data_IF_071179727104
#
_entry.id   IF_071179727104
#
_cell.length_a   1.000
_cell.length_b   1.000
_cell.length_c   1.000
_cell.angle_alpha   90.00
_cell.angle_beta   90.00
_cell.angle_gamma   90.00
#
_symmetry.space_group_name_H-M   'P 1'
#
loop_
_entity.id
_entity.type
_entity.pdbx_description
1 polymer ?
#
# COMPACT_ATOMS: atom_id res chain seq x y z
N UNK A 1 24.65 31.10 -37.35
CA UNK A 1 24.13 30.37 -35.82
C UNK A 1 23.08 29.38 -35.92
N UNK A 2 22.33 29.24 -37.13
CA UNK A 2 21.22 27.91 -36.85
C UNK A 2 21.89 27.21 -36.94
N UNK A 3 23.00 26.82 -37.66
CA UNK A 3 23.30 25.41 -37.80
C UNK A 3 24.46 25.15 -36.95
N UNK A 4 24.85 25.69 -35.72
CA UNK A 4 25.37 25.30 -34.28
C UNK A 4 24.55 25.31 -33.05
N UNK A 5 23.58 25.59 -33.76
CA UNK A 5 21.98 25.64 -32.70
C UNK A 5 21.64 24.01 -32.75
N UNK A 6 21.52 23.86 -34.49
CA UNK A 6 20.90 22.10 -34.29
C UNK A 6 22.10 21.06 -34.05
N UNK A 7 23.17 21.47 -34.16
CA UNK A 7 24.14 20.46 -33.62
C UNK A 7 24.07 19.99 -32.40
N UNK A 8 24.23 21.17 -31.35
CA UNK A 8 24.06 21.00 -29.83
C UNK A 8 22.69 20.43 -29.53
N UNK A 9 21.82 20.28 -30.14
CA UNK A 9 20.17 19.96 -30.01
C UNK A 9 20.32 18.33 -30.57
N UNK A 10 21.10 17.77 -31.41
CA UNK A 10 21.15 16.55 -31.46
C UNK A 10 22.08 15.65 -30.75
N UNK A 11 23.32 16.65 -30.07
CA UNK A 11 24.52 16.26 -29.25
C UNK A 11 23.63 15.71 -28.19
N UNK A 12 22.75 16.65 -27.73
CA UNK A 12 22.01 16.60 -26.25
C UNK A 12 20.69 15.55 -26.83
N UNK A 13 19.92 15.31 -27.44
CA UNK A 13 18.90 14.16 -27.99
C UNK A 13 19.81 12.98 -27.99
N UNK A 14 20.75 13.06 -28.50
CA UNK A 14 21.33 11.66 -28.95
C UNK A 14 21.65 10.97 -27.30
N UNK A 15 22.77 12.09 -26.26
CA UNK A 15 23.18 11.59 -24.88
C UNK A 15 21.88 11.56 -23.99
N UNK A 16 20.34 12.06 -24.17
CA UNK A 16 19.51 11.71 -23.54
C UNK A 16 18.97 10.29 -24.10
N UNK A 17 19.05 9.70 -25.41
CA UNK A 17 19.07 8.79 -26.16
C UNK A 17 19.55 7.61 -25.65
N UNK A 18 20.63 7.53 -25.91
CA UNK A 18 21.62 6.75 -25.17
C UNK A 18 21.49 6.46 -23.79
N UNK A 19 21.38 7.80 -23.01
CA UNK A 19 21.29 7.10 -21.38
C UNK A 19 20.00 6.82 -20.97
N UNK A 20 18.90 6.62 -21.63
CA UNK A 20 17.64 6.36 -21.99
C UNK A 20 17.58 4.76 -21.90
N UNK A 21 18.63 4.00 -23.51
CA UNK A 21 18.43 2.75 -23.65
C UNK A 21 19.18 1.96 -22.33
N UNK A 22 20.79 2.63 -22.33
CA UNK A 22 21.29 2.11 -20.80
C UNK A 22 20.60 1.74 -19.90
N UNK A 23 19.96 3.34 -19.46
CA UNK A 23 18.53 2.92 -18.00
C UNK A 23 18.02 1.27 -18.43
N UNK A 24 17.64 1.35 -19.68
CA UNK A 24 16.36 0.29 -20.14
C UNK A 24 16.71 -1.40 -20.20
N UNK A 25 18.27 -1.09 -20.34
CA UNK A 25 18.79 -2.22 -20.61
C UNK A 25 19.07 -3.24 -18.83
N UNK A 26 19.98 -1.69 -18.14
CA UNK A 26 20.25 -2.34 -16.23
C UNK A 26 18.82 -2.56 -15.91
N UNK A 27 17.58 -2.20 -16.29
CA UNK A 27 16.55 -2.36 -15.90
C UNK A 27 15.98 -3.67 -16.59
N UNK A 28 16.31 -3.66 -17.45
CA UNK A 28 16.14 -5.32 -17.94
C UNK A 28 16.74 -6.25 -17.22
N UNK A 29 17.89 -6.01 -16.53
CA UNK A 29 19.08 -7.22 -16.50
C UNK A 29 18.39 -6.91 -15.10
N UNK A 30 18.03 -6.21 -14.10
CA UNK A 30 17.25 -6.02 -13.03
C UNK A 30 16.10 -7.10 -12.72
N UNK A 31 15.70 -6.51 -13.47
CA UNK A 31 13.98 -7.64 -13.83
C UNK A 31 14.35 -9.04 -14.22
N UNK A 32 15.22 -9.67 -14.92
CA UNK A 32 15.81 -10.68 -14.96
C UNK A 32 16.21 -11.61 -14.06
N UNK A 33 16.83 -10.49 -13.37
CA UNK A 33 17.12 -11.44 -12.11
C UNK A 33 16.59 -11.68 -10.73
N UNK A 34 15.66 -10.56 -10.70
CA UNK A 34 14.63 -10.75 -9.76
C UNK A 34 13.43 -12.02 -10.77
N UNK A 35 13.18 -11.86 -11.65
CA UNK A 35 12.44 -13.12 -12.12
C UNK A 35 13.08 -14.63 -11.49
N UNK A 36 14.50 -15.14 -11.50
CA UNK A 36 14.95 -15.95 -11.51
C UNK A 36 15.09 -15.99 -9.93
N UNK A 37 15.21 -14.90 -9.42
CA UNK A 37 15.07 -15.39 -7.63
C UNK A 37 13.70 -15.43 -7.54
N UNK A 38 12.35 -14.71 -7.61
CA UNK A 38 11.18 -15.09 -7.73
C UNK A 38 10.64 -16.64 -8.49
N UNK A 39 11.40 -16.88 -8.97
CA UNK A 39 10.81 -18.38 -9.54
C UNK A 39 11.65 -19.59 -8.67
N UNK A 40 12.99 -19.09 -8.05
CA UNK A 40 13.69 -19.91 -7.40
C UNK A 40 12.65 -19.78 -5.76
N UNK A 41 12.58 -18.95 -5.63
CA UNK A 41 11.49 -18.80 -3.87
C UNK A 41 10.05 -19.16 -4.08
N UNK A 42 9.30 -19.43 -5.18
CA UNK A 42 8.17 -19.93 -5.38
C UNK A 42 8.52 -21.14 -5.46
N UNK A 43 9.36 -22.44 -6.16
CA UNK A 43 9.68 -23.40 -5.90
C UNK A 43 9.87 -23.50 -4.41
N UNK A 44 10.60 -22.94 -3.80
CA UNK A 44 10.68 -23.30 -2.22
C UNK A 44 9.33 -23.10 -1.58
N UNK A 45 8.27 -22.01 -1.69
CA UNK A 45 7.12 -22.18 -1.41
C UNK A 45 6.26 -22.95 -1.60
N UNK A 46 6.36 -23.77 -2.76
CA UNK A 46 5.31 -24.44 -3.91
C UNK A 46 5.80 -25.94 -2.86
N UNK A 47 7.12 -26.28 -2.01
CA UNK A 47 7.27 -27.47 -1.35
C UNK A 47 7.11 -27.27 0.09
N UNK A 48 7.13 -25.73 0.48
CA UNK A 48 6.61 -26.00 2.02
C UNK A 48 4.94 -25.69 1.87
N UNK A 49 4.05 -25.53 0.84
CA UNK A 49 2.81 -25.55 0.71
C UNK A 49 2.46 -26.80 0.65
N UNK A 50 2.91 -27.66 0.02
CA UNK A 50 2.82 -28.99 -0.18
C UNK A 50 2.81 -30.01 0.88
N UNK A 51 3.89 -29.68 1.90
CA UNK A 51 4.49 -29.93 3.04
C UNK A 51 3.19 -29.49 4.35
N UNK A 52 2.84 -28.28 4.68
CA UNK A 52 1.93 -28.17 5.37
C UNK A 52 0.50 -28.46 4.68
N UNK A 53 0.16 -28.80 3.31
CA UNK A 53 -0.98 -29.40 3.21
C UNK A 53 -1.02 -30.82 3.65
N UNK A 54 0.06 -31.49 4.05
CA UNK A 54 -0.04 -32.98 4.59
C UNK A 54 0.06 -33.07 5.81
N UNK A 55 -0.05 -31.59 6.61
CA UNK A 55 -0.08 -32.16 8.18
C UNK A 55 -1.02 -31.68 8.36
N UNK A 56 -1.97 -30.69 7.82
CA UNK A 56 -3.26 -30.68 7.93
C UNK A 56 -4.46 -31.49 8.30
N UNK A 57 -4.02 -32.83 7.51
CA UNK A 57 -4.85 -33.97 7.67
C UNK A 57 -5.60 -34.56 8.63
N UNK A 58 -6.82 -33.07 9.19
CA UNK A 58 -7.54 -34.23 10.53
C UNK A 58 -9.12 -34.11 9.65
N UNK A 59 -9.33 -34.15 8.60
CA UNK A 59 -10.75 -34.39 8.30
C UNK A 59 -11.09 -35.72 7.84
N UNK A 60 -11.93 -36.16 7.10
CA UNK A 60 -12.66 -37.25 6.54
C UNK A 60 -11.80 -37.29 5.19
N UNK A 61 -11.52 -36.45 4.72
CA UNK A 61 -10.62 -36.40 3.22
C UNK A 61 -9.71 -36.91 3.49
N UNK A 62 -8.60 -37.23 4.50
CA UNK A 62 -7.23 -37.50 4.93
C UNK A 62 -7.17 -39.09 4.86
N UNK A 63 -8.38 -39.85 4.70
CA UNK A 63 -8.39 -41.00 4.95
C UNK A 63 -8.01 -41.61 3.27
N UNK A 64 -8.45 -41.04 2.43
CA UNK A 64 -8.38 -41.04 1.04
C UNK A 64 -6.84 -40.80 0.65
N UNK A 65 -6.34 -39.43 1.27
CA UNK A 65 -4.95 -38.98 0.30
C UNK A 65 -4.21 -39.49 0.98
N UNK A 66 -4.18 -40.72 2.26
CA UNK A 66 -2.74 -41.61 2.46
C UNK A 66 -2.69 -42.44 1.69
N UNK A 67 -3.63 -43.03 0.76
CA UNK A 67 -3.72 -44.18 -0.23
C UNK A 67 -3.09 -43.73 -1.27
N UNK A 68 -2.62 -42.54 -1.45
CA UNK A 68 -1.82 -41.70 -2.77
C UNK A 68 -0.67 -41.70 -2.42
N UNK A 69 0.41 -42.16 -3.32
CA UNK A 69 1.99 -42.27 -3.10
C UNK A 69 2.40 -41.09 -3.18
N UNK A 70 1.61 -40.26 -3.72
CA UNK A 70 2.29 -38.54 -4.20
C UNK A 70 2.24 -37.65 -2.95
N UNK A 71 1.34 -38.05 -1.81
CA UNK A 71 1.29 -37.71 -0.41
C UNK A 71 2.37 -38.49 0.67
N UNK A 72 3.18 -39.06 0.44
CA UNK A 72 4.09 -40.07 0.98
C UNK A 72 5.39 -38.53 1.55
N UNK A 73 5.45 -38.47 2.95
CA UNK A 73 6.61 -37.12 3.18
C UNK A 73 7.02 -36.51 2.61
N UNK A 74 6.34 -35.46 2.09
CA UNK A 74 6.87 -34.33 1.34
C UNK A 74 7.85 -33.61 2.28
N UNK A 75 9.23 -33.76 1.94
CA UNK A 75 9.75 -33.14 3.58
C UNK A 75 9.67 -31.48 3.49
N UNK A 76 9.86 -30.96 4.47
CA UNK A 76 9.62 -29.58 4.49
C UNK A 76 10.61 -29.09 4.70
N UNK A 77 11.21 -28.02 3.55
CA UNK A 77 12.19 -27.46 3.14
C UNK A 77 13.57 -26.82 4.39
N UNK A 78 14.57 -27.17 4.15
CA UNK A 78 15.63 -26.42 4.63
C UNK A 78 15.78 -25.39 5.52
N UNK A 79 16.12 -25.05 6.93
CA UNK A 79 16.00 -23.78 7.58
C UNK A 79 15.88 -23.00 6.81
N UNK A 80 17.65 -22.73 6.55
CA UNK A 80 17.71 -22.10 5.66
C UNK A 80 17.21 -21.22 4.18
N UNK A 81 16.54 -22.21 3.54
CA UNK A 81 15.51 -21.78 2.40
C UNK A 81 14.62 -21.23 3.19
N UNK A 82 13.80 -21.30 3.80
CA UNK A 82 12.71 -21.19 4.77
C UNK A 82 12.81 -19.59 5.20
N UNK A 83 14.16 -19.27 5.65
CA UNK A 83 14.58 -18.34 6.04
C UNK A 83 14.92 -17.50 4.98
N UNK A 84 15.69 -17.75 4.02
CA UNK A 84 15.26 -16.40 2.59
C UNK A 84 14.19 -16.77 2.12
N UNK A 85 13.24 -17.25 2.00
CA UNK A 85 12.03 -17.32 1.52
C UNK A 85 11.32 -16.19 2.59
N UNK A 86 11.91 -16.18 3.85
CA UNK A 86 11.12 -15.21 4.56
C UNK A 86 11.36 -13.81 4.29
N UNK A 87 12.88 -13.73 4.21
CA UNK A 87 13.49 -12.28 3.67
C UNK A 87 13.11 -11.84 2.43
N UNK A 88 12.85 -12.61 1.35
CA UNK A 88 12.52 -12.66 0.19
C UNK A 88 11.21 -11.62 -0.16
N UNK A 89 10.27 -11.71 0.79
CA UNK A 89 8.93 -11.34 0.77
C UNK A 89 8.71 -10.45 1.79
N UNK A 90 9.29 -10.79 3.05
CA UNK A 90 9.58 -9.81 4.15
C UNK A 90 11.14 -9.30 4.70
N UNK A 91 11.54 -8.15 3.86
CA UNK A 91 13.33 -7.54 4.27
C UNK A 91 13.37 -7.49 5.48
N UNK A 92 14.66 -7.53 6.22
CA UNK A 92 14.69 -6.76 7.13
C UNK A 92 14.41 -5.63 7.29
N UNK A 93 13.93 -4.95 8.59
CA UNK A 93 13.61 -3.54 8.64
C UNK A 93 15.07 -2.38 8.03
N UNK A 94 15.73 -2.56 8.11
CA UNK A 94 17.36 -1.59 8.14
C UNK A 94 17.39 -1.69 6.59
N UNK A 95 16.84 -3.13 6.52
CA UNK A 95 16.94 -2.97 4.67
C UNK A 95 15.79 -2.72 3.77
N UNK A 96 14.97 -2.04 4.59
CA UNK A 96 13.34 -1.03 3.69
C UNK A 96 14.07 -0.34 2.90
N UNK A 97 13.60 -0.11 1.29
CA UNK A 97 14.21 0.41 0.35
C UNK A 97 13.12 1.73 0.86
N UNK A 98 13.70 2.82 1.08
CA UNK A 98 13.04 4.50 1.09
C UNK A 98 13.61 5.12 0.16
N UNK A 99 12.54 5.98 -0.56
CA UNK A 99 12.60 6.97 -1.70
C UNK A 99 13.05 8.53 -0.67
N UNK A 100 14.07 9.41 -1.48
CA UNK A 100 14.30 10.50 -1.19
C UNK A 100 14.40 11.33 -2.29
N UNK A 101 13.18 12.22 -2.15
CA UNK A 101 12.71 13.54 -3.56
C UNK A 101 13.78 14.14 -2.77
N UNK A 102 14.32 14.88 -3.88
CA UNK A 102 14.75 16.27 -3.61
C UNK A 102 14.32 17.47 -4.53
N UNK A 103 13.41 18.93 -4.53
CA UNK A 103 12.87 19.18 -5.35
C UNK A 103 13.80 21.17 -4.88
N UNK A 104 14.36 21.49 -5.50
CA UNK A 104 14.36 23.03 -5.88
C UNK A 104 15.47 23.65 -7.02
N UNK A 105 15.87 24.95 -6.82
CA UNK A 105 16.39 25.73 -7.95
C UNK A 105 16.06 25.21 -9.10
N UNK A 106 14.32 24.56 -9.48
CA UNK A 106 14.91 24.37 -10.64
C UNK A 106 15.25 23.07 -11.24
N UNK A 107 15.51 22.23 -9.99
CA UNK A 107 15.82 20.63 -10.52
C UNK A 107 15.30 20.07 -9.55
N UNK A 108 15.38 18.33 -9.85
CA UNK A 108 14.55 17.46 -9.11
C UNK A 108 16.00 16.11 -9.08
N UNK A 109 16.08 15.59 -7.78
CA UNK A 109 16.74 13.96 -7.71
C UNK A 109 16.21 13.61 -6.89
N UNK A 110 16.68 12.64 -7.49
CA UNK A 110 15.81 10.80 -6.60
C UNK A 110 16.82 10.25 -6.29
N UNK A 111 17.05 9.71 -4.90
CA UNK A 111 17.36 8.79 -4.28
C UNK A 111 16.97 7.51 -3.88
N UNK A 112 17.40 6.38 -3.55
CA UNK A 112 17.30 5.44 -2.95
C UNK A 112 17.87 4.74 -1.97
N UNK A 113 17.25 4.78 -0.71
CA UNK A 113 18.29 4.16 0.88
C UNK A 113 17.67 3.65 1.19
N UNK A 114 18.48 3.00 1.71
CA UNK A 114 17.69 1.95 3.08
C UNK A 114 17.56 2.61 4.62
N UNK A 115 16.36 2.27 5.16
CA UNK A 115 15.63 2.66 6.49
C UNK A 115 16.49 2.60 7.21
N UNK A 116 17.95 1.66 7.37
CA UNK A 116 18.87 2.15 8.19
C UNK A 116 19.60 3.03 8.02
N UNK A 117 20.14 3.85 7.14
CA UNK A 117 20.26 5.41 6.56
C UNK A 117 19.18 6.64 6.90
N UNK A 118 18.19 6.27 6.67
CA UNK A 118 16.88 7.24 6.88
C UNK A 118 17.59 8.07 7.04
N UNK A 119 17.54 8.57 8.49
CA UNK A 119 18.16 9.31 9.52
C UNK A 119 19.60 10.54 9.13
N UNK A 120 20.54 9.78 8.41
CA UNK A 120 21.48 10.73 7.76
C UNK A 120 20.78 11.35 6.56
N UNK A 121 19.56 11.06 5.72
CA UNK A 121 18.99 11.60 5.21
C UNK A 121 17.94 13.38 5.63
N UNK A 122 17.51 12.91 6.77
CA UNK A 122 16.87 14.21 7.61
C UNK A 122 18.12 14.95 8.04
N UNK A 123 19.15 14.77 8.63
CA UNK A 123 20.13 15.74 9.05
C UNK A 123 20.83 16.69 8.24
N UNK A 124 20.95 16.04 6.88
CA UNK A 124 21.78 16.24 5.77
C UNK A 124 21.31 16.97 4.73
N UNK A 125 19.82 18.12 4.53
CA UNK A 125 19.37 18.13 3.89
C UNK A 125 20.06 19.71 2.65
N UNK A 126 20.69 19.57 1.63
CA UNK A 126 21.38 20.22 0.82
C UNK A 126 20.35 21.43 1.00
N UNK A 127 21.53 23.10 0.61
CA UNK A 127 20.99 24.36 1.12
C UNK A 127 20.42 24.36 -0.69
N UNK A 128 20.26 23.90 -1.68
CA UNK A 128 19.31 24.38 -2.92
C UNK A 128 18.10 23.66 -2.70
N UNK A 129 17.49 22.94 -1.83
CA UNK A 129 16.47 22.10 -1.62
C UNK A 129 15.42 22.21 -0.83
N UNK A 130 14.31 23.18 -1.35
CA UNK A 130 13.12 23.45 -1.56
C UNK A 130 12.33 22.66 -0.12
N UNK A 131 12.24 21.65 -1.11
CA UNK A 131 11.55 20.59 -0.44
C UNK A 131 11.83 19.03 -0.79
N UNK A 132 12.34 18.60 0.51
CA UNK A 132 12.33 16.98 0.08
C UNK A 132 11.29 16.21 0.75
N UNK A 133 10.85 15.01 0.25
CA UNK A 133 10.32 14.12 -0.32
C UNK A 133 10.62 12.85 0.38
N UNK A 134 9.89 12.26 1.49
CA UNK A 134 10.56 10.73 1.67
C UNK A 134 9.44 10.05 1.92
N UNK A 135 9.78 9.05 1.43
CA UNK A 135 8.70 8.05 0.89
C UNK A 135 9.66 6.35 1.96
N UNK A 136 8.63 5.93 2.89
CA UNK A 136 8.75 5.10 3.63
C UNK A 136 8.17 3.50 3.05
N UNK A 137 8.35 2.63 2.85
CA UNK A 137 7.21 1.85 2.59
C UNK A 137 7.19 1.00 4.48
N UNK A 138 6.51 1.72 5.22
CA UNK A 138 6.36 1.51 7.04
C UNK A 138 4.50 1.08 6.96
N UNK A 139 4.04 0.27 7.32
CA UNK A 139 2.80 -0.05 8.06
C UNK A 139 2.45 0.67 9.28
N UNK A 140 1.60 0.83 10.26
CA UNK A 140 1.12 1.82 11.30
C UNK A 140 1.46 0.15 12.09
N UNK A 141 2.80 1.08 12.74
CA UNK A 141 3.06 -0.45 14.09
C UNK A 141 4.41 0.70 14.78
N UNK A 142 5.00 -0.42 15.51
CA UNK A 142 6.31 0.07 16.23
C UNK A 142 7.75 0.90 15.08
N UNK A 143 7.98 0.47 14.06
CA UNK A 143 9.09 0.79 13.45
C UNK A 143 8.42 2.48 12.83
N UNK A 144 7.08 2.49 12.41
CA UNK A 144 6.39 3.67 11.89
C UNK A 144 6.48 4.72 13.06
N UNK A 145 6.21 4.36 14.16
CA UNK A 145 6.26 5.34 15.26
C UNK A 145 7.12 5.86 15.72
N UNK A 146 8.01 4.83 16.26
CA UNK A 146 9.54 5.47 16.04
C UNK A 146 10.10 6.52 14.70
N UNK A 147 10.09 6.00 13.16
CA UNK A 147 10.37 6.88 12.60
C UNK A 147 9.73 8.25 12.48
N UNK A 148 8.13 8.31 12.81
CA UNK A 148 7.41 9.11 12.98
C UNK A 148 8.01 10.06 14.09
N UNK A 149 7.93 9.71 15.51
CA UNK A 149 8.94 10.15 16.54
C UNK A 149 9.73 11.14 16.16
N UNK A 150 11.25 10.45 15.66
CA UNK A 150 12.42 10.93 15.50
C UNK A 150 12.40 11.93 14.65
N UNK A 151 11.62 11.85 13.31
CA UNK A 151 11.37 12.69 12.12
C UNK A 151 11.14 13.69 12.95
N UNK A 152 10.13 14.24 13.55
CA UNK A 152 9.19 15.12 14.36
C UNK A 152 9.92 16.01 15.53
N UNK A 153 10.82 14.95 15.95
CA UNK A 153 11.88 15.67 17.03
C UNK A 153 12.96 16.35 16.53
N UNK A 154 13.42 15.53 15.29
CA UNK A 154 14.73 16.21 14.87
C UNK A 154 14.40 17.65 13.68
N UNK A 155 13.32 17.87 14.02
CA UNK A 155 13.29 19.63 13.22
C UNK A 155 12.08 20.65 13.82
N UNK A 156 12.20 22.00 13.62
CA UNK A 156 11.07 22.71 14.29
C UNK A 156 9.81 22.25 13.74
N UNK A 157 8.79 21.81 15.15
CA UNK A 157 7.50 21.51 14.72
C UNK A 157 7.22 22.79 13.96
N UNK A 158 6.07 22.20 13.19
CA UNK A 158 5.10 23.66 12.11
C UNK A 158 5.07 24.64 13.25
N UNK A 159 4.75 25.53 12.09
CA UNK A 159 4.91 26.75 12.59
C UNK A 159 3.04 27.00 13.16
N UNK A 160 3.10 27.43 14.55
CA UNK A 160 2.22 27.57 15.53
C UNK A 160 1.09 28.53 15.20
N UNK A 161 0.23 28.32 15.18
CA UNK A 161 -0.96 29.53 14.65
C UNK A 161 -1.75 29.40 15.70
N UNK A 162 -2.15 31.05 16.04
CA UNK A 162 -3.11 30.85 16.98
C UNK A 162 -4.61 31.11 16.91
N UNK A 163 -4.78 30.83 16.03
CA UNK A 163 -6.40 30.74 16.19
C UNK A 163 -6.74 29.49 15.21
N UNK A 164 -5.60 28.37 14.91
CA UNK A 164 -5.99 27.49 14.21
C UNK A 164 -6.30 25.32 14.98
N UNK A 165 -5.92 26.17 16.44
CA UNK A 165 -6.12 25.31 17.44
C UNK A 165 -5.42 24.33 18.21
N UNK A 166 -4.81 23.99 16.62
CA UNK A 166 -3.45 22.69 17.03
C UNK A 166 -2.36 23.72 16.14
N UNK A 167 -1.01 23.26 16.84
CA UNK A 167 0.33 23.88 15.56
C UNK A 167 0.21 23.05 14.26
N UNK A 168 -0.67 23.36 13.57
CA UNK A 168 -0.41 23.11 11.81
C UNK A 168 -0.94 21.41 12.02
N UNK A 169 -1.35 20.82 10.64
CA UNK A 169 -1.66 19.27 10.84
C UNK A 169 0.00 18.88 10.59
N UNK A 170 0.11 18.15 11.95
CA UNK A 170 1.43 17.45 11.86
C UNK A 170 1.85 16.04 11.22
N UNK A 171 0.36 15.84 10.92
CA UNK A 171 -0.32 14.45 9.80
C UNK A 171 -0.84 14.15 9.24
N UNK A 172 -1.03 14.25 8.26
CA UNK A 172 -2.63 13.42 7.17
C UNK A 172 -2.83 11.93 7.14
N UNK A 173 -3.83 11.63 8.08
CA UNK A 173 -4.03 9.94 7.74
C UNK A 173 -4.98 10.09 7.09
N UNK A 174 -4.69 9.08 6.03
CA UNK A 174 -6.00 7.91 4.83
C UNK A 174 -6.16 6.57 4.51
N UNK A 175 -6.88 6.22 3.86
CA UNK A 175 -6.83 4.85 3.65
C UNK A 175 -6.26 5.05 1.53
N UNK A 176 -5.10 3.87 1.11
CA UNK A 176 -5.23 4.25 -0.18
C UNK A 176 -5.69 2.98 -0.66
N UNK A 177 -6.26 2.78 -1.62
CA UNK A 177 -6.54 1.60 -2.26
C UNK A 177 -5.76 1.15 -3.65
N UNK A 178 -5.39 -0.02 -3.29
CA UNK A 178 -4.23 -0.80 -4.40
C UNK A 178 -4.72 -1.98 -5.21
N UNK A 179 -4.28 -1.78 -6.53
CA UNK A 179 -4.09 -3.49 -6.90
C UNK A 179 -2.80 -4.24 -6.48
N UNK A 180 -2.58 -6.04 -6.06
CA UNK A 180 -1.42 -6.06 -6.20
C UNK A 180 -1.78 -7.77 -7.14
N UNK A 181 -0.75 -8.09 -7.27
CA UNK A 181 -0.84 -9.74 -8.02
C UNK A 181 -1.39 -10.65 -6.95
N UNK A 182 -2.73 -11.20 -7.29
CA UNK A 182 -3.52 -12.10 -6.44
C UNK A 182 -2.78 -13.20 -5.99
N UNK A 183 -1.75 -13.91 -6.91
CA UNK A 183 -0.63 -14.95 -6.40
C UNK A 183 0.07 -14.27 -5.30
N UNK A 184 0.58 -13.23 -5.88
CA UNK A 184 1.89 -13.18 -5.06
C UNK A 184 1.41 -12.21 -3.52
N UNK A 185 -0.07 -11.93 -3.12
CA UNK A 185 -0.58 -11.68 -2.20
C UNK A 185 -0.73 -12.22 -1.28
N UNK A 186 -1.62 -13.86 -1.79
CA UNK A 186 -1.74 -14.59 -1.32
C UNK A 186 -0.53 -15.78 -0.98
N UNK A 187 0.55 -15.64 -1.68
CA UNK A 187 1.55 -16.37 -1.64
C UNK A 187 2.41 -15.62 -0.21
N UNK A 188 2.40 -14.28 0.45
CA UNK A 188 2.90 -13.80 1.21
C UNK A 188 2.11 -14.04 2.42
N UNK A 189 0.72 -13.78 2.02
CA UNK A 189 0.21 -14.50 3.59
C UNK A 189 0.49 -15.98 3.80
N UNK A 190 0.05 -16.59 2.93
CA UNK A 190 0.66 -18.08 3.39
C UNK A 190 1.91 -18.11 3.88
N UNK A 191 3.07 -17.60 3.42
CA UNK A 191 4.47 -17.45 4.31
C UNK A 191 3.79 -17.01 5.84
N UNK A 192 3.45 -15.73 5.70
CA UNK A 192 3.47 -15.34 7.40
C UNK A 192 2.79 -16.50 8.14
N UNK A 193 1.90 -17.03 7.75
CA UNK A 193 0.64 -18.13 8.58
C UNK A 193 1.41 -19.05 9.34
N UNK A 194 2.24 -19.73 7.92
CA UNK A 194 3.12 -20.96 7.86
C UNK A 194 4.20 -20.68 8.75
N UNK A 195 4.53 -19.79 8.97
CA UNK A 195 6.52 -19.23 9.09
C UNK A 195 6.68 -18.64 11.03
N UNK A 196 5.55 -18.01 10.78
CA UNK A 196 5.66 -16.93 12.23
C UNK A 196 5.39 -17.44 13.15
N UNK A 197 4.76 -18.98 13.19
CA UNK A 197 5.02 -19.45 14.74
C UNK A 197 6.22 -20.48 14.95
N UNK A 198 7.12 -20.71 13.92
CA UNK A 198 8.09 -21.77 13.67
C UNK A 198 9.19 -21.06 14.74
N UNK A 199 9.67 -21.41 15.70
CA UNK A 199 10.78 -20.93 16.78
C UNK A 199 12.28 -21.25 16.28
N UNK A 200 12.55 -22.28 15.26
CA UNK A 200 13.87 -22.61 14.79
C UNK A 200 13.83 -21.50 13.73
N UNK A 201 12.58 -20.44 13.45
CA UNK A 201 13.54 -19.47 12.65
C UNK A 201 13.52 -18.46 13.26
N UNK A 202 12.88 -18.07 14.87
CA UNK A 202 12.55 -17.12 15.25
C UNK A 202 13.64 -15.77 15.56
N UNK A 203 15.08 -17.45 15.85
CA UNK A 203 16.26 -16.41 16.62
C UNK A 203 17.09 -15.68 15.33
N UNK A 204 17.03 -17.02 14.45
CA UNK A 204 18.16 -15.48 13.71
C UNK A 204 17.02 -14.53 12.49
N UNK A 205 16.31 -14.50 12.53
CA UNK A 205 15.29 -13.87 12.25
C UNK A 205 15.23 -12.83 13.17
N UNK A 206 15.07 -12.78 13.90
CA UNK A 206 14.62 -11.44 14.97
C UNK A 206 16.45 -10.77 15.36
N UNK A 207 17.11 -11.63 15.11
CA UNK A 207 19.16 -11.34 14.96
C UNK A 207 19.05 -10.64 13.70
N UNK A 208 19.07 -10.47 12.83
CA UNK A 208 18.87 -10.35 11.43
C UNK A 208 18.18 -9.04 11.08
N UNK A 209 16.93 -8.90 11.70
CA UNK A 209 15.42 -7.67 11.68
C UNK A 209 16.47 -6.24 11.71
N UNK A 210 17.44 -6.25 12.34
CA UNK A 210 18.39 -4.91 12.17
C UNK A 210 19.85 -4.77 11.80
N UNK A 211 19.90 -6.25 11.00
CA UNK A 211 20.91 -6.25 10.72
C UNK A 211 21.76 -4.92 9.77
N UNK A 212 22.89 -4.99 9.51
CA UNK A 212 23.07 -3.22 9.62
C UNK A 212 22.64 -2.26 9.41
N UNK A 213 21.56 -1.92 10.80
CA UNK A 213 21.10 -0.82 10.82
C UNK A 213 21.98 0.25 11.55
N UNK A 214 22.22 1.23 10.93
CA UNK A 214 23.07 2.52 10.78
C UNK A 214 22.14 3.45 11.57
N UNK A 215 20.81 3.61 12.03
CA UNK A 215 20.13 3.90 13.07
C UNK A 215 20.09 3.88 14.27
N UNK A 216 21.23 3.79 15.05
CA UNK A 216 20.72 3.64 16.50
C UNK A 216 19.72 3.81 16.95
N UNK A 217 19.11 4.98 16.77
CA UNK A 217 18.41 6.07 17.60
C UNK A 217 16.96 5.12 17.35
N UNK A 218 16.81 4.54 16.16
CA UNK A 218 15.60 3.80 15.48
C UNK A 218 15.58 2.77 16.55
N UNK A 219 16.23 1.66 16.33
CA UNK A 219 16.53 0.50 16.73
C UNK A 219 15.98 0.71 18.30
N UNK A 220 16.67 1.16 19.32
CA UNK A 220 16.70 2.21 20.95
C UNK A 220 15.26 2.20 20.90
N UNK A 221 14.76 3.40 19.89
CA UNK A 221 13.05 3.75 20.42
C UNK A 221 12.16 2.76 19.96
N UNK A 222 12.58 1.59 18.55
CA UNK A 222 11.78 0.25 18.99
C UNK A 222 11.76 -0.55 20.07
N UNK A 223 12.95 -0.28 20.71
CA UNK A 223 13.09 -1.64 22.20
C UNK A 223 12.21 -1.01 23.18
N UNK A 224 12.23 0.43 23.19
CA UNK A 224 11.87 1.00 24.47
C UNK A 224 10.12 1.09 24.49
N UNK A 225 9.76 1.67 22.79
CA UNK A 225 8.55 1.35 23.06
C UNK A 225 7.61 0.03 23.05
N UNK A 226 8.28 -1.20 22.52
CA UNK A 226 7.92 -2.46 22.83
C UNK A 226 8.09 -2.51 24.03
N UNK A 227 8.87 -2.40 25.10
CA UNK A 227 8.87 -2.42 26.99
C UNK A 227 7.72 -1.55 27.34
N UNK A 228 7.45 -0.35 26.94
CA UNK A 228 6.40 0.20 27.13
C UNK A 228 5.59 -0.08 26.91
N UNK A 229 5.06 -1.07 25.63
CA UNK A 229 3.52 -1.08 25.47
C UNK A 229 3.47 -2.73 25.89
N UNK A 230 4.81 -3.23 25.84
CA UNK A 230 4.48 -5.03 26.52
C UNK A 230 4.53 -5.70 25.63
N UNK A 231 5.17 -5.48 24.56
CA UNK A 231 5.30 -6.13 23.37
C UNK A 231 6.85 -6.05 22.86
N UNK A 232 7.38 -7.69 22.78
CA UNK A 232 8.48 -7.77 22.40
C UNK A 232 8.64 -7.70 20.62
N UNK A 233 9.39 -7.12 19.98
CA UNK A 233 9.36 -6.40 19.06
C UNK A 233 10.47 -7.54 18.34
N UNK A 234 9.64 -8.51 17.90
CA UNK A 234 10.11 -9.67 16.56
C UNK A 234 10.18 -9.15 15.44
N UNK A 235 10.85 -10.02 14.76
CA UNK A 235 10.58 -10.04 13.10
C UNK A 235 9.13 -10.07 13.17
N UNK A 236 8.70 -10.85 13.18
CA UNK A 236 6.95 -11.32 12.29
C UNK A 236 6.49 -10.18 13.05
N UNK A 237 6.77 -9.69 14.22
CA UNK A 237 5.81 -8.48 15.25
C UNK A 237 6.22 -7.01 14.56
N UNK A 238 7.05 -7.14 13.66
CA UNK A 238 7.40 -5.81 13.03
C UNK A 238 7.40 -5.95 11.49
N UNK A 239 6.93 -6.98 11.11
CA UNK A 239 6.17 -7.02 9.69
C UNK A 239 4.77 -7.66 9.68
N UNK A 240 3.97 -7.89 10.38
CA UNK A 240 2.93 -8.00 10.53
C UNK A 240 1.79 -6.73 10.28
N UNK A 241 2.40 -5.47 10.45
CA UNK A 241 1.73 -4.16 10.60
C UNK A 241 2.17 -3.84 8.94
N UNK A 242 2.86 -4.39 7.92
CA UNK A 242 3.31 -4.17 6.67
C UNK A 242 2.04 -4.90 6.04
N UNK A 243 1.94 -6.11 6.03
CA UNK A 243 1.07 -6.13 5.49
C UNK A 243 -0.42 -5.85 4.69
N UNK A 244 -0.58 -6.04 3.50
CA UNK A 244 -1.61 -5.12 2.80
C UNK A 244 -2.92 -5.65 3.58
N UNK A 245 -4.00 -4.69 3.72
CA UNK A 245 -5.45 -5.42 4.39
C UNK A 245 -6.31 -5.63 2.77
N UNK A 246 -6.99 -7.16 3.24
CA UNK A 246 -7.84 -7.10 1.98
C UNK A 246 -9.03 -6.56 2.62
N UNK A 247 -10.12 -5.96 1.62
CA UNK A 247 -11.04 -5.34 2.16
C UNK A 247 -12.28 -5.62 3.26
N UNK A 248 -12.03 -7.25 3.01
CA UNK A 248 -12.73 -8.03 4.24
C UNK A 248 -12.62 -7.75 5.19
N UNK A 249 -11.12 -7.48 5.80
CA UNK A 249 -10.10 -7.41 6.67
C UNK A 249 -9.74 -6.00 7.57
N UNK A 250 -9.72 -6.03 8.66
CA UNK A 250 -9.53 -4.73 9.57
C UNK A 250 -10.66 -4.04 10.10
N UNK A 251 -10.81 -3.33 10.99
CA UNK A 251 -11.71 -2.69 11.68
C UNK A 251 -11.79 -1.63 11.21
N UNK A 252 -13.04 -1.03 11.89
CA UNK A 252 -13.73 0.14 11.56
C UNK A 252 -12.63 0.64 11.16
N UNK A 253 -12.23 1.26 10.29
CA UNK A 253 -11.63 2.98 10.03
C UNK A 253 -11.57 3.68 11.47
N UNK A 254 -10.13 4.14 12.05
CA UNK A 254 -10.10 4.97 13.20
C UNK A 254 -10.08 4.09 14.70
N UNK A 255 -8.84 2.99 14.57
CA UNK A 255 -8.10 2.83 15.20
C UNK A 255 -6.67 3.57 16.06
N UNK A 256 -6.32 4.21 16.36
CA UNK A 256 -5.73 5.15 16.83
C UNK A 256 -4.84 5.11 17.67
N UNK A 257 -3.24 4.36 17.08
CA UNK A 257 -2.39 4.56 18.00
C UNK A 257 -1.45 3.29 17.69
N UNK A 258 -0.17 3.11 18.05
CA UNK A 258 0.71 1.88 18.17
C UNK A 258 0.60 0.61 19.04
N UNK A 259 -0.69 0.70 19.89
CA UNK A 259 -1.32 -0.34 20.40
C UNK A 259 -2.86 -0.69 20.17
N UNK A 260 -3.71 0.19 18.74
CA UNK A 260 -4.84 0.01 18.74
C UNK A 260 -4.52 -0.03 16.66
N UNK A 261 -3.18 -0.03 16.13
CA UNK A 261 -3.35 -0.26 15.28
C UNK A 261 -3.48 -2.29 14.72
N UNK A 262 -4.49 -2.16 14.69
CA UNK A 262 -4.95 -3.61 14.80
C UNK A 262 -4.46 -4.28 13.26
N UNK A 263 -3.22 -5.51 14.08
CA UNK A 263 -2.97 -6.37 13.44
C UNK A 263 -3.61 -6.58 12.11
N UNK A 264 -3.71 -7.11 10.97
CA UNK A 264 -4.71 -7.38 10.32
C UNK A 264 -5.10 -9.27 10.57
N UNK A 265 -5.90 -9.31 11.01
CA UNK A 265 -6.54 -10.78 11.29
C UNK A 265 -6.13 -11.37 9.80
N UNK A 266 -4.91 -12.02 9.41
CA UNK A 266 -5.01 -12.73 8.26
C UNK A 266 -5.49 -13.65 7.67
N UNK A 267 -6.71 -13.56 7.19
CA UNK A 267 -7.62 -14.77 7.10
C UNK A 267 -7.49 -15.50 5.42
N UNK A 268 -7.92 -16.41 4.75
CA UNK A 268 -7.85 -17.67 3.82
C UNK A 268 -8.82 -17.12 3.21
N UNK A 269 -9.46 -16.25 3.34
CA UNK A 269 -10.85 -15.81 2.60
C UNK A 269 -10.98 -15.03 1.47
N UNK A 270 -10.58 -15.08 0.47
CA UNK A 270 -11.12 -14.48 -0.49
C UNK A 270 -13.01 -14.08 -0.93
N UNK A 271 -12.99 -13.28 -0.73
CA UNK A 271 -14.51 -12.79 -1.04
C UNK A 271 -14.25 -11.75 -2.09
N UNK A 272 -13.06 -11.44 -2.82
CA UNK A 272 -13.37 -10.07 -3.97
C UNK A 272 -14.21 -10.58 -4.93
N UNK A 273 -15.43 -9.58 -5.37
CA UNK A 273 -16.13 -9.45 -6.45
C UNK A 273 -14.89 -8.43 -7.99
N UNK A 274 -14.80 -7.96 -7.48
CA UNK A 274 -13.62 -6.93 -8.25
C UNK A 274 -13.13 -7.77 -9.50
N UNK A 275 -12.32 -8.88 -8.39
CA UNK A 275 -11.31 -9.92 -9.10
C UNK A 275 -12.02 -11.11 -10.04
N UNK A 276 -13.13 -11.15 -9.79
CA UNK A 276 -14.34 -11.86 -11.14
C UNK A 276 -14.70 -11.37 -12.31
N UNK A 277 -14.11 -10.04 -12.43
CA UNK A 277 -13.81 -9.15 -13.67
C UNK A 277 -12.88 -8.89 -14.27
N UNK A 278 -12.84 -9.75 -15.97
CA UNK A 278 -11.85 -9.90 -16.89
C UNK A 278 -10.72 -9.06 -16.60
N UNK A 279 -10.95 -8.36 -16.54
CA UNK A 279 -10.24 -7.32 -17.04
C UNK A 279 -8.95 -7.11 -15.06
N UNK A 280 -9.61 -7.50 -14.10
CA UNK A 280 -9.06 -7.68 -12.89
C UNK A 280 -8.61 -9.06 -12.72
N UNK A 281 -8.81 -9.94 -13.48
CA UNK A 281 -8.14 -11.27 -13.68
C UNK A 281 -6.73 -11.48 -13.06
N UNK A 282 -6.54 -12.29 -11.50
CA UNK A 282 -5.08 -12.07 -11.01
C UNK A 282 -4.90 -11.00 -10.02
N UNK A 283 -5.69 -9.96 -10.19
CA UNK A 283 -5.66 -8.80 -9.30
C UNK A 283 -6.64 -8.71 -8.34
N UNK A 284 -5.62 -8.86 -6.88
CA UNK A 284 -6.24 -8.12 -5.53
C UNK A 284 -6.58 -6.99 -5.18
N UNK A 285 -7.54 -6.24 -5.08
CA UNK A 285 -7.36 -4.84 -4.51
C UNK A 285 -7.76 -5.11 -2.80
N UNK A 286 -6.44 -4.35 -2.48
CA UNK A 286 -6.17 -4.10 -1.47
C UNK A 286 -6.61 -2.80 -0.63
N UNK A 287 -6.43 -2.32 0.86
CA UNK A 287 -6.11 -1.10 1.43
C UNK A 287 -5.08 -1.05 2.09
N UNK A 288 -4.34 0.15 2.43
CA UNK A 288 -2.99 0.52 3.12
C UNK A 288 -3.59 1.47 3.84
N UNK A 289 -3.24 1.69 5.05
CA UNK A 289 -2.94 2.93 5.64
C UNK A 289 -2.07 3.63 4.93
N UNK A 290 -1.89 5.20 5.17
CA UNK A 290 -1.62 6.30 4.44
C UNK A 290 -1.05 7.46 5.54
N UNK A 291 -0.14 7.70 5.83
CA UNK A 291 0.54 8.79 6.72
C UNK A 291 1.43 9.86 6.22
N UNK A 292 1.00 11.32 6.49
CA UNK A 292 2.25 12.42 5.47
C UNK A 292 2.57 12.71 6.48
N UNK A 293 3.68 13.20 7.12
CA UNK A 293 4.28 13.92 8.13
C UNK A 293 5.24 15.35 7.60
N UNK A 294 5.12 16.90 8.05
CA UNK A 294 5.28 17.77 7.64
C UNK A 294 6.38 18.84 8.34
N UNK A 295 7.46 18.95 8.11
CA UNK A 295 8.35 19.94 9.31
C UNK A 295 8.41 21.25 8.58
N UNK A 296 8.23 22.35 9.17
CA UNK A 296 8.76 23.47 8.56
C UNK A 296 9.92 24.12 7.89
N UNK A 297 11.07 23.22 8.05
CA UNK A 297 11.72 23.55 7.28
C UNK A 297 12.02 22.91 5.56
N UNK A 298 10.85 21.83 5.21
CA UNK A 298 10.57 21.85 4.03
C UNK A 298 10.51 20.57 4.34
N UNK A 299 10.60 19.74 5.21
CA UNK A 299 10.59 18.20 5.08
C UNK A 299 9.31 17.67 4.64
N UNK A 300 8.73 16.39 3.71
CA UNK A 300 7.68 15.73 3.54
C UNK A 300 7.84 14.81 3.59
N UNK A 301 7.33 13.83 4.96
CA UNK A 301 7.70 11.93 5.08
C UNK A 301 6.73 11.86 4.84
N UNK A 302 6.17 10.43 4.10
CA UNK A 302 4.91 9.78 3.59
C UNK A 302 5.21 8.04 4.65
N UNK A 303 4.82 8.15 4.98
CA UNK A 303 4.84 5.93 5.83
C UNK A 303 3.22 5.58 5.21
N UNK A 304 3.72 4.42 4.63
CA UNK A 304 2.76 3.57 3.34
C UNK A 304 2.96 2.00 3.63
N UNK A 305 2.67 0.81 4.10
CA UNK A 305 2.54 -0.18 3.48
C UNK A 305 2.99 -0.14 1.85
N UNK A 306 3.75 -1.32 1.46
CA UNK A 306 4.36 -1.01 0.17
C UNK A 306 3.47 -1.04 -1.18
N UNK A 307 3.77 -0.04 -2.16
CA UNK A 307 3.11 0.58 -2.70
C UNK A 307 2.03 -0.94 -3.74
N UNK A 308 0.88 -0.96 -4.32
CA UNK A 308 0.27 -1.50 -5.13
C UNK A 308 0.55 -0.54 -6.80
N UNK A 309 -0.21 -1.16 -7.94
CA UNK A 309 -0.57 -0.88 -9.27
C UNK A 309 -2.07 0.00 -8.85
N UNK A 310 -1.68 1.15 -9.64
CA UNK A 310 -2.93 2.17 -10.37
C UNK A 310 -3.62 1.54 -10.97
N UNK A 311 -5.00 1.44 -10.42
CA UNK A 311 -6.16 0.69 -11.68
C UNK A 311 -6.53 1.41 -12.56
N UNK A 312 -6.04 2.75 -12.99
CA UNK A 312 -5.87 3.54 -14.17
C UNK A 312 -4.95 3.27 -14.91
N UNK A 313 -3.46 2.29 -14.50
CA UNK A 313 -2.98 2.48 -15.73
C UNK A 313 -3.51 1.70 -16.95
N UNK A 314 -2.70 2.05 -18.35
CA UNK A 314 -3.06 1.60 -19.76
C UNK A 314 -2.02 0.38 -19.36
N UNK A 315 -1.33 0.28 -18.72
CA UNK A 315 -0.51 -1.10 -19.05
C UNK A 315 -0.62 -1.70 -17.50
N UNK A 316 -1.67 -1.72 -17.05
CA UNK A 316 -2.33 -2.38 -15.49
C UNK A 316 -1.70 -3.27 -16.14
N UNK A 317 -2.11 -4.97 -16.55
CA UNK A 317 -2.07 -6.36 -16.42
C UNK A 317 -0.30 -6.16 -16.79
N UNK A 318 0.48 -5.47 -17.66
CA UNK A 318 2.07 -5.68 -17.89
C UNK A 318 2.85 -5.23 -16.18
N UNK A 319 2.16 -4.30 -15.65
CA UNK A 319 2.26 -3.78 -14.63
C UNK A 319 1.92 -4.90 -13.08
N UNK A 320 0.99 -5.42 -13.03
CA UNK A 320 -0.12 -6.60 -12.38
C UNK A 320 1.43 -7.98 -12.25
N UNK A 321 2.27 -7.84 -13.13
CA UNK A 321 3.04 -9.23 -13.40
C UNK A 321 4.71 -8.40 -13.21
N UNK A 322 5.17 -7.20 -13.03
CA UNK A 322 5.87 -6.75 -12.49
C UNK A 322 6.59 -6.86 -11.12
N UNK A 323 7.40 -6.98 -10.84
CA UNK A 323 8.23 -7.27 -9.26
C UNK A 323 7.60 -5.69 -8.31
N UNK A 324 7.45 -5.72 -7.23
CA UNK A 324 7.14 -4.74 -6.47
C UNK A 324 8.53 -3.38 -6.16
N UNK A 325 9.39 -4.05 -6.24
CA UNK A 325 10.24 -2.70 -6.54
C UNK A 325 10.80 -2.25 -7.67
N UNK A 326 10.49 -3.14 -8.79
CA UNK A 326 10.24 -2.22 -10.16
C UNK A 326 9.01 -1.55 -10.34
N UNK A 327 7.77 -1.56 -9.20
CA UNK A 327 6.60 -0.81 -9.17
C UNK A 327 7.01 0.74 -8.89
N UNK A 328 8.02 0.10 -7.62
CA UNK A 328 8.01 1.69 -6.95
C UNK A 328 9.25 2.39 -7.61
N UNK A 329 9.99 2.24 -8.73
CA UNK A 329 10.39 3.16 -9.31
C UNK A 329 9.78 3.24 -10.93
N UNK A 330 8.55 2.89 -10.97
CA UNK A 330 7.42 3.43 -12.24
C UNK A 330 6.36 4.27 -11.71
N UNK A 331 7.07 5.31 -11.63
CA UNK A 331 5.89 6.78 -11.19
C UNK A 331 4.48 6.49 -11.97
N UNK A 332 4.47 6.12 -13.10
CA UNK A 332 3.06 6.51 -13.96
C UNK A 332 2.40 4.86 -13.02
N UNK A 333 3.43 3.62 -12.81
CA UNK A 333 2.73 2.41 -12.05
C UNK A 333 1.97 2.40 -10.59
N UNK A 334 2.86 3.35 -10.25
CA UNK A 334 2.83 3.40 -8.42
C UNK A 334 1.53 3.59 -8.31
N UNK A 335 0.32 3.21 -7.21
CA UNK A 335 -0.89 3.67 -7.12
C UNK A 335 -0.75 4.78 -6.12
N UNK A 336 0.50 5.14 -5.13
CA UNK A 336 0.29 5.92 -4.49
C UNK A 336 -0.07 7.75 -5.43
N UNK A 337 -0.44 7.43 -6.35
CA UNK A 337 -0.12 8.98 -7.49
C UNK A 337 -1.19 9.07 -8.03
N UNK A 338 -2.51 8.92 -8.21
CA UNK A 338 -3.46 8.64 -8.84
C UNK A 338 -4.98 8.59 -8.53
N UNK A 339 -6.19 9.24 -8.44
CA UNK A 339 -7.58 8.86 -7.65
C UNK A 339 -8.35 8.33 -8.47
N UNK A 340 -9.61 7.59 -7.91
CA UNK A 340 -10.24 6.48 -7.89
C UNK A 340 -11.63 6.88 -8.88
N UNK A 341 -11.28 7.39 -9.69
CA UNK A 341 -12.72 7.80 -11.08
C UNK A 341 -13.26 6.94 -11.43
N UNK A 342 -11.48 5.93 -12.19
CA UNK A 342 -12.62 4.87 -13.37
C UNK A 342 -12.68 3.70 -12.97
N UNK A 343 -12.38 3.46 -11.40
CA UNK A 343 -13.12 2.57 -10.81
C UNK A 343 -14.41 2.21 -10.39
N UNK A 344 -14.92 3.14 -10.55
CA UNK A 344 -16.44 3.17 -10.44
C UNK A 344 -17.18 2.88 -11.69
N UNK A 345 -16.87 3.30 -12.94
CA UNK A 345 -17.24 2.79 -14.00
C UNK A 345 -17.32 1.23 -14.07
N UNK A 346 -15.90 0.68 -13.67
CA UNK A 346 -15.92 -1.04 -13.78
C UNK A 346 -16.64 -1.55 -12.63
N UNK A 347 -16.48 -1.40 -11.45
CA UNK A 347 -17.34 -1.61 -10.41
C UNK A 347 -18.96 -1.25 -10.60
N UNK A 348 -19.77 -0.68 -11.63
CA UNK A 348 -20.76 -0.50 -12.03
C UNK A 348 -21.05 -1.53 -12.76
N UNK A 349 -20.13 -2.02 -14.00
CA UNK A 349 -19.66 -2.85 -14.65
C UNK A 349 -20.35 -3.94 -14.13
N UNK A 350 -19.51 -4.58 -13.53
CA UNK A 350 -19.28 -6.13 -12.17
C UNK A 350 -21.14 -5.74 -11.74
N UNK A 351 -21.87 -4.95 -10.97
CA UNK A 351 -22.85 -4.95 -10.82
C UNK A 351 -24.07 -4.83 -11.75
N UNK A 352 -23.67 -4.26 -12.49
CA UNK A 352 -25.23 -4.73 -13.82
C UNK A 352 -24.95 -5.98 -14.03
N UNK A 353 -23.54 -6.77 -14.25
CA UNK A 353 -23.85 -8.51 -14.79
C UNK A 353 -24.23 -8.88 -13.55
N UNK A 354 -24.10 -8.90 -12.14
CA UNK A 354 -24.88 -9.40 -11.22
C UNK A 354 -26.32 -9.12 -11.81
N UNK A 355 -26.81 -7.73 -11.62
CA UNK A 355 -28.00 -7.23 -11.43
C UNK A 355 -28.90 -8.00 -12.95
N UNK A 356 -28.25 -8.58 -14.02
CA UNK A 356 -28.46 -9.34 -15.09
C UNK A 356 -28.91 -10.71 -14.51
N UNK A 357 -28.00 -11.01 -13.88
CA UNK A 357 -28.19 -12.43 -13.41
C UNK A 357 -28.89 -12.61 -12.47
N UNK A 358 -30.12 -11.50 -11.57
CA UNK A 358 -30.96 -12.30 -11.25
C UNK A 358 -31.92 -12.76 -11.62
N UNK A 359 -32.19 -12.48 -13.53
CA UNK A 359 -33.25 -12.76 -14.29
C UNK A 359 -32.77 -13.99 -14.33
N UNK A 360 -31.67 -14.73 -14.37
CA UNK A 360 -31.51 -16.34 -14.58
C UNK A 360 -32.04 -17.07 -13.47
N UNK A 361 -32.61 -18.17 -14.76
CA UNK A 361 -33.19 -19.23 -14.14
C UNK A 361 -32.89 -19.84 -12.63
N UNK A 362 -33.89 -19.99 -12.20
CA UNK A 362 -33.44 -20.63 -10.45
C UNK A 362 -32.55 -21.77 -10.97
N UNK A 363 -31.30 -21.95 -10.05
CA UNK A 363 -30.53 -22.92 -9.81
C UNK A 363 -29.55 -23.56 -8.85
N UNK A 364 -30.05 -23.96 -7.99
CA UNK A 364 -29.61 -23.85 -6.71
C UNK A 364 -28.28 -23.88 -6.15
N UNK A 365 -27.28 -24.31 -7.04
CA UNK A 365 -25.84 -24.18 -6.99
C UNK A 365 -25.07 -22.72 -7.12
N UNK A 366 -25.88 -22.59 -8.56
CA UNK A 366 -25.93 -20.84 -9.09
C UNK A 366 -26.39 -19.72 -8.62
N UNK A 367 -27.56 -19.90 -7.92
CA UNK A 367 -28.45 -19.50 -7.18
C UNK A 367 -27.41 -18.61 -6.33
N UNK A 368 -27.10 -19.90 -4.77
CA UNK A 368 -26.03 -19.64 -3.74
C UNK A 368 -25.20 -19.07 -3.97
N UNK A 369 -24.34 -19.02 -4.78
CA UNK A 369 -23.02 -18.38 -5.87
C UNK A 369 -23.38 -17.25 -5.80
N UNK A 370 -24.38 -16.69 -6.60
CA UNK A 370 -24.68 -15.29 -7.16
C UNK A 370 -25.05 -14.53 -5.76
N UNK A 371 -25.80 -15.21 -4.82
CA UNK A 371 -26.15 -14.60 -3.45
C UNK A 371 -24.65 -14.33 -2.28
N UNK A 372 -23.79 -14.99 -2.88
CA UNK A 372 -22.44 -14.81 -1.96
C UNK A 372 -21.92 -13.67 -2.66
N UNK A 373 -22.13 -14.06 -4.44
CA UNK A 373 -21.15 -12.46 -5.00
C UNK A 373 -22.36 -11.28 -4.51
N UNK A 374 -23.17 -11.29 -4.28
CA UNK A 374 -24.03 -10.09 -3.89
C UNK A 374 -23.60 -9.66 -2.83
N UNK A 375 -23.52 -10.33 -1.96
CA UNK A 375 -23.44 -9.86 -0.52
C UNK A 375 -21.60 -9.35 -0.65
N UNK A 376 -20.67 -10.14 -0.78
CA UNK A 376 -19.34 -9.36 -0.97
C UNK A 376 -19.35 -8.38 -1.90
N UNK A 377 -19.78 -8.25 -3.01
CA UNK A 377 -19.90 -6.73 -3.55
C UNK A 377 -20.21 -5.49 -2.31
N UNK A 378 -21.55 -5.86 -1.68
CA UNK A 378 -22.23 -4.96 -0.94
C UNK A 378 -21.19 -5.05 0.34
N UNK A 379 -20.35 -5.88 0.83
CA UNK A 379 -19.17 -5.84 1.69
C UNK A 379 -18.45 -4.65 1.12
N UNK A 380 -18.16 -5.04 0.00
CA UNK A 380 -16.69 -4.44 -1.01
C UNK A 380 -17.25 -2.42 -0.73
N UNK A 381 -18.42 -2.15 -1.19
CA UNK A 381 -18.82 -0.93 -2.04
C UNK A 381 -19.16 -0.39 -0.25
N UNK A 382 -19.61 -0.98 0.67
CA UNK A 382 -19.64 -0.08 2.12
C UNK A 382 -18.57 0.08 2.51
N UNK A 383 -17.45 -1.12 2.12
CA UNK A 383 -16.09 -0.44 2.72
C UNK A 383 -15.49 0.74 2.38
N UNK A 384 -15.81 0.79 0.40
CA UNK A 384 -14.48 1.78 0.07
C UNK A 384 -15.80 3.12 0.12
N UNK A 385 -17.21 2.96 0.08
CA UNK A 385 -17.72 4.55 0.87
C UNK A 385 -17.32 4.88 1.61
N UNK A 386 -17.35 3.64 2.91
CA UNK A 386 -16.61 4.56 4.49
C UNK A 386 -15.63 5.35 4.10
N UNK A 387 -14.49 4.34 3.57
CA UNK A 387 -13.06 5.49 3.35
C UNK A 387 -13.21 6.71 2.33
N UNK A 388 -14.29 6.71 1.73
CA UNK A 388 -14.37 8.02 1.30
C UNK A 388 -15.23 8.62 1.99
N UNK A 389 -15.99 8.63 2.96
CA UNK A 389 -16.80 9.37 3.60
C UNK A 389 -15.59 10.32 4.51
N UNK A 390 -14.98 9.07 5.25
CA UNK A 390 -13.80 9.76 6.39
C UNK A 390 -12.76 11.15 5.41
N UNK A 391 -12.64 10.90 4.36
CA UNK A 391 -11.85 11.49 3.24
C UNK A 391 -12.72 12.91 3.69
N UNK A 392 -14.02 12.74 2.90
CA UNK A 392 -14.62 13.64 3.25
C UNK A 392 -14.88 14.84 4.64
N UNK A 393 -14.57 13.84 5.20
CA UNK A 393 -14.65 14.71 6.83
C UNK A 393 -13.33 14.89 7.45
N UNK A 394 -12.21 14.88 6.83
CA UNK A 394 -11.03 15.38 6.86
C UNK A 394 -10.83 16.78 6.17
N UNK A 395 -10.89 16.05 5.46
CA UNK A 395 -11.30 17.25 3.71
C UNK A 395 -11.77 18.30 4.69
N UNK A 396 -13.16 18.60 5.18
CA UNK A 396 -13.97 19.49 6.09
C UNK A 396 -13.20 20.51 6.98
N UNK A 397 -12.39 19.63 7.53
CA UNK A 397 -11.48 20.09 9.01
C UNK A 397 -10.51 20.53 8.39
N UNK A 398 -9.74 20.19 7.35
CA UNK A 398 -8.67 20.72 6.55
C UNK A 398 -9.20 22.20 5.95
N UNK A 399 -10.15 22.18 5.71
CA UNK A 399 -10.55 23.12 5.22
C UNK A 399 -10.83 24.75 6.22
N UNK A 400 -11.52 24.38 7.27
CA UNK A 400 -11.53 25.16 8.15
C UNK A 400 -10.01 25.93 8.62
N UNK A 401 -8.51 25.30 8.78
CA UNK A 401 -7.39 25.21 8.94
C UNK A 401 -6.90 26.30 8.03
N UNK A 402 -6.72 25.24 6.57
CA UNK A 402 -6.71 26.36 5.60
C UNK A 402 -7.30 27.54 5.43
N UNK A 403 -8.07 28.07 5.60
CA UNK A 403 -9.16 29.13 5.61
C UNK A 403 -8.13 29.99 6.47
N UNK A 404 -7.83 29.63 8.09
CA UNK A 404 -7.78 30.12 9.20
C UNK A 404 -6.10 30.56 8.55
N UNK A 405 -5.44 29.79 7.86
CA UNK A 405 -3.94 29.84 7.41
C UNK A 405 -4.01 31.37 6.38
N UNK A 406 -4.54 30.90 5.56
CA UNK A 406 -4.76 31.95 3.96
C UNK A 406 -5.56 33.58 5.42
N UNK A 407 -6.29 33.44 6.20
CA UNK A 407 -6.52 34.92 6.67
C UNK A 407 -5.22 34.92 7.50
N UNK A 408 -4.36 34.26 8.36
CA UNK A 408 -3.32 34.78 9.05
C UNK A 408 -2.38 35.01 8.27
N UNK A 409 -1.98 34.69 7.13
CA UNK A 409 -0.63 35.02 6.17
C UNK A 409 -1.45 36.08 5.09
N UNK A 410 -2.73 36.79 4.80
CA UNK A 410 -3.59 38.11 4.48
C UNK A 410 -2.73 39.04 5.71
N UNK A 411 -3.05 38.42 6.80
CA UNK A 411 -3.20 39.89 7.69
C UNK A 411 -1.47 39.64 7.84
N UNK A 412 -0.30 39.02 7.46
CA UNK A 412 1.07 39.19 7.70
C UNK A 412 1.64 39.73 6.42
N UNK A 413 0.45 39.75 5.23
CA UNK A 413 1.31 39.74 3.84
C UNK A 413 1.74 39.14 3.24
N UNK A 414 1.98 37.82 3.80
CA UNK A 414 3.06 36.71 3.00
C UNK A 414 2.19 36.35 1.73
N UNK A 415 2.86 36.65 0.63
CA UNK A 415 2.82 35.79 -0.69
C UNK A 415 2.37 34.52 -0.47
N UNK A 416 1.11 34.26 -1.19
CA UNK A 416 0.91 33.17 -1.30
C UNK A 416 2.10 32.31 -2.28
N UNK A 417 2.06 30.77 -2.41
CA UNK A 417 3.62 29.99 -2.78
C UNK A 417 2.74 29.81 -4.34
N UNK A 418 1.46 30.00 -4.59
CA UNK A 418 1.05 30.06 -5.91
C UNK A 418 1.06 31.88 -6.75
N UNK A 419 1.73 31.74 -7.14
CA UNK A 419 1.93 33.26 -8.44
C UNK A 419 0.69 33.19 -9.62
N UNK A 420 0.08 32.19 -10.07
CA UNK A 420 -1.22 31.90 -10.69
C UNK A 420 -2.55 32.12 -9.54
N UNK A 421 -2.30 32.27 -8.46
CA UNK A 421 -3.86 32.78 -8.21
C UNK A 421 -4.43 31.71 -7.85
N UNK A 422 -4.86 30.36 -7.61
CA UNK A 422 -5.18 29.63 -6.83
C UNK A 422 -5.09 29.14 -5.77
N UNK A 423 -6.19 29.36 -4.76
CA UNK A 423 -5.58 29.54 -2.87
C UNK A 423 -5.57 27.77 -2.73
N UNK A 424 -4.86 27.75 -1.57
CA UNK A 424 -4.87 26.21 -0.90
C UNK A 424 -6.45 25.60 -0.61
N UNK A 425 -7.10 27.11 0.01
CA UNK A 425 -8.61 26.40 0.37
C UNK A 425 -9.47 26.17 -0.94
N UNK A 426 -9.05 26.91 -2.51
CA UNK A 426 -9.72 26.61 -3.46
C UNK A 426 -9.45 24.66 -4.09
N UNK A 427 -7.91 24.73 -3.86
CA UNK A 427 -7.56 23.46 -4.02
C UNK A 427 -8.03 22.47 -3.39
N UNK A 428 -8.39 22.26 -2.07
CA UNK A 428 -8.87 21.80 -0.84
C UNK A 428 -10.35 21.27 -1.35
N UNK A 429 -10.89 22.72 -1.90
CA UNK A 429 -12.37 22.42 -2.38
C UNK A 429 -13.01 21.78 -3.36
N UNK A 430 -11.98 21.62 -4.69
CA UNK A 430 -11.89 21.08 -5.61
C UNK A 430 -11.14 19.57 -5.24
N UNK A 431 -10.68 19.53 -4.74
CA UNK A 431 -10.61 18.14 -4.00
C UNK A 431 -11.41 17.11 -3.19
N UNK A 432 -12.24 17.83 -2.14
CA UNK A 432 -13.13 17.82 -1.52
C UNK A 432 -14.45 17.51 -2.37
N UNK A 433 -14.40 17.73 -3.11
CA UNK A 433 -16.12 17.85 -4.47
C UNK A 433 -15.66 16.64 -5.07
N UNK A 434 -14.37 16.52 -5.47
CA UNK A 434 -13.83 15.59 -6.38
C UNK A 434 -14.26 13.81 -5.53
N UNK A 435 -13.58 13.91 -4.34
CA UNK A 435 -14.52 12.81 -3.36
C UNK A 435 -15.81 12.34 -2.57
N UNK A 436 -16.18 13.56 -3.05
CA UNK A 436 -17.76 13.59 -2.20
C UNK A 436 -18.78 12.79 -3.65
N UNK A 437 -18.62 13.47 -4.78
CA UNK A 437 -18.96 12.84 -6.00
C UNK A 437 -18.72 11.53 -6.18
N UNK A 438 -17.43 11.01 -5.76
CA UNK A 438 -17.01 9.48 -5.91
C UNK A 438 -17.81 8.75 -5.02
N UNK A 439 -18.07 9.05 -3.47
CA UNK A 439 -18.99 8.70 -2.16
C UNK A 439 -20.34 8.79 -2.84
N UNK A 440 -20.98 10.05 -3.20
CA UNK A 440 -22.22 9.42 -3.99
C UNK A 440 -22.09 8.33 -4.96
N UNK A 441 -21.69 8.14 -5.91
CA UNK A 441 -21.61 7.23 -6.76
C UNK A 441 -21.70 5.60 -6.27
N UNK A 442 -20.39 5.82 -5.40
CA UNK A 442 -20.88 4.31 -4.61
C UNK A 442 -21.95 4.41 -3.53
N UNK A 443 -22.53 5.10 -2.99
CA UNK A 443 -23.70 4.87 -2.16
C UNK A 443 -24.77 4.73 -3.25
N UNK A 444 -25.15 5.35 -4.60
CA UNK A 444 -25.89 4.90 -5.28
C UNK A 444 -26.02 2.97 -5.69
N UNK A 445 -24.55 2.82 -6.07
CA UNK A 445 -24.41 1.59 -6.22
C UNK A 445 -25.09 0.48 -5.40
N UNK A 446 -24.53 0.85 -4.05
CA UNK A 446 -24.76 0.11 -3.14
C UNK A 446 -26.26 0.09 -2.88
N UNK A 447 -26.86 1.28 -3.12
CA UNK A 447 -28.89 0.94 -2.90
C UNK A 447 -29.25 -0.12 -3.94
N UNK A 448 -28.48 0.39 -5.06
CA UNK A 448 -28.99 -0.65 -6.13
C UNK A 448 -28.57 -2.27 -5.99
N UNK A 449 -27.83 -2.23 -5.67
CA UNK A 449 -26.98 -4.14 -5.24
C UNK A 449 -27.92 -4.53 -3.76
N UNK A 450 -27.83 -3.87 -3.03
CA UNK A 450 -29.03 -4.25 -2.22
C UNK A 450 -30.41 -4.73 -2.06
N UNK A 451 -31.24 -3.47 -3.02
CA UNK A 451 -32.46 -3.95 -3.68
C UNK A 451 -32.43 -4.98 -4.60
N UNK A 452 -31.67 -5.37 -5.23
CA UNK A 452 -31.27 -6.65 -6.44
C UNK A 452 -31.54 -7.90 -5.50
N UNK A 453 -30.50 -7.86 -4.36
CA UNK A 453 -30.15 -9.42 -3.32
C UNK A 453 -31.61 -9.42 -3.07
N UNK A 454 -32.33 -8.39 -2.50
CA UNK A 454 -33.70 -8.48 -1.78
C UNK A 454 -34.64 -9.14 -2.36
N UNK A 455 -34.51 -9.10 -4.05
CA UNK A 455 -35.28 -9.22 -5.52
C UNK A 455 -35.01 -10.62 -5.30
N UNK A 456 -33.88 -11.10 -5.19
CA UNK A 456 -33.03 -12.03 -5.80
C UNK A 456 -33.53 -13.34 -4.17
N UNK A 457 -33.56 -13.00 -3.26
CA UNK A 457 -33.75 -13.63 -1.87
C UNK A 457 -35.43 -13.58 -1.99
N UNK A 458 -36.14 -13.40 -2.77
CA UNK A 458 -37.55 -12.77 -2.40
C UNK A 458 -37.93 -14.63 -2.95
N UNK A 459 -39.26 -15.41 -2.29
CA UNK A 459 -39.23 -16.28 -2.89
C UNK A 459 -40.46 -15.85 -4.58
N UNK A 460 -39.96 -16.57 -5.37
CA UNK A 460 -40.66 -16.41 -6.88
C UNK A 460 -42.03 -16.71 -6.72
N UNK A 461 -42.86 -16.29 -6.65
CA UNK A 461 -44.39 -16.34 -6.77
C UNK A 461 -44.22 -17.87 -8.07
N UNK A 462 -44.76 -18.57 -7.58
CA UNK A 462 -44.85 -20.23 -8.59
C UNK A 462 -45.84 -20.12 -9.64
#
# INVERSE_FOLDING_TARGET
>A
ETVVNSQKVFTSFNKIATRNVEREEARRQQLDRFKLENENQHQVYERLKKWADTQYTGSKESLLAWAIPKYRQTPLPHVEELKSLAWHYYPPRSELICHVCDFGEGRAEHKVVDLGELEEYWQTKPAWVNVRWIHTPLGLGLTHSSVEDIFLHDGPTGREFENAGRSGWPYLETEVFNFRHRDNFQTMRDIYLRLHDKSELQHDLNESTWRADRNASLHTDVDWRGDHLGMEPSFWNLVDVDMPWQLSEGLAMGAMGPRDGLRPIVRYVDKQILSSHPFYNNAQLVRSPFRTFYRADGFLMRLSPMAGINYLDKNFHRHLSEPIDALFDNDDASAQTKALRLGIIRLSSVIQDLKRRRYDQWKPKVTVKLVHAFHSGIDELTTIGLSLQKKVELFKIMQLDVKNFETEDNRLRKTPDNGEGESSVQRLVWAMNTVKYQHECFERLLIDLKQSMDAVSSPQPK
#
